data_IF_106419653746
#
_entry.id   IF_106419653746
#
_cell.length_a   1.000
_cell.length_b   1.000
_cell.length_c   1.000
_cell.angle_alpha   90.00
_cell.angle_beta   90.00
_cell.angle_gamma   90.00
#
_symmetry.space_group_name_H-M   'P 1'
#
loop_
_entity.id
_entity.type
_entity.pdbx_description
1 polymer ?
#
# COMPACT_ATOMS: atom_id res chain seq x y z
N UNK A 1 -11.05 5.07 -36.67
CA UNK A 1 -10.13 3.49 -36.67
C UNK A 1 -9.15 3.79 -36.58
N UNK A 2 -8.04 4.74 -36.53
CA UNK A 2 -6.84 4.58 -36.37
C UNK A 2 -6.69 5.08 -34.59
N UNK A 3 -7.67 5.58 -34.20
CA UNK A 3 -7.57 5.86 -32.40
C UNK A 3 -8.36 4.74 -32.02
N UNK A 4 -9.14 4.19 -32.56
CA UNK A 4 -9.72 2.63 -31.67
C UNK A 4 -8.36 1.70 -31.42
N UNK A 5 -7.85 1.69 -32.95
CA UNK A 5 -6.82 0.46 -32.58
C UNK A 5 -5.64 1.18 -31.58
N UNK A 6 -5.20 2.54 -31.53
CA UNK A 6 -4.43 2.70 -30.14
C UNK A 6 -4.64 2.73 -29.04
N UNK A 7 -6.31 2.39 -28.88
CA UNK A 7 -6.89 2.62 -27.47
C UNK A 7 -7.04 1.26 -26.90
N UNK A 8 -7.30 -0.20 -28.15
CA UNK A 8 -7.60 -1.42 -28.22
C UNK A 8 -5.89 -2.07 -28.00
N UNK A 9 -4.61 -1.21 -28.47
CA UNK A 9 -3.57 -1.12 -28.19
C UNK A 9 -2.74 -0.86 -26.91
N UNK A 10 -3.16 0.12 -26.32
CA UNK A 10 -2.84 0.41 -25.21
C UNK A 10 -3.46 -0.34 -24.08
N UNK A 11 -4.81 -0.82 -24.31
CA UNK A 11 -5.60 -1.97 -23.37
C UNK A 11 -5.02 -3.55 -23.41
N UNK A 12 -4.23 -3.71 -24.31
CA UNK A 12 -3.80 -4.68 -24.64
C UNK A 12 -2.15 -4.78 -24.19
N UNK A 13 -1.39 -3.59 -24.03
CA UNK A 13 -0.37 -3.59 -23.09
C UNK A 13 -0.20 -3.49 -22.05
N UNK A 14 -1.70 -3.03 -21.31
CA UNK A 14 -2.03 -3.04 -19.89
C UNK A 14 -2.68 -4.19 -19.63
N UNK A 15 -3.11 -5.07 -20.54
CA UNK A 15 -3.68 -7.00 -19.60
C UNK A 15 -2.20 -7.02 -19.97
N UNK A 16 -1.58 -7.32 -20.71
CA UNK A 16 -0.03 -7.85 -20.69
C UNK A 16 1.03 -7.46 -19.77
N UNK A 17 0.76 -6.42 -19.21
CA UNK A 17 1.58 -5.66 -18.32
C UNK A 17 1.39 -6.13 -16.79
N UNK A 18 -0.20 -5.93 -16.77
CA UNK A 18 -0.68 -6.37 -15.68
C UNK A 18 -0.80 -8.38 -15.34
N UNK A 19 -0.72 -8.78 -16.35
CA UNK A 19 -0.58 -10.09 -16.36
C UNK A 19 1.20 -10.74 -16.07
N UNK A 20 1.71 -10.18 -16.62
CA UNK A 20 3.37 -10.41 -16.49
C UNK A 20 3.81 -9.61 -14.88
N UNK A 21 3.38 -9.14 -14.31
CA UNK A 21 4.11 -8.54 -13.52
C UNK A 21 2.80 -9.35 -11.86
N UNK A 22 1.98 -9.34 -12.13
CA UNK A 22 1.43 -10.06 -11.10
C UNK A 22 1.98 -11.50 -11.28
N UNK A 23 2.29 -12.09 -12.29
CA UNK A 23 2.60 -13.48 -12.05
C UNK A 23 4.15 -13.40 -11.42
N UNK A 24 5.46 -12.80 -11.59
CA UNK A 24 6.09 -12.45 -10.81
C UNK A 24 6.27 -12.08 -9.20
N UNK A 25 5.08 -11.37 -8.83
CA UNK A 25 4.89 -10.88 -7.34
C UNK A 25 4.26 -12.59 -6.77
N UNK A 26 3.11 -13.20 -7.45
CA UNK A 26 2.58 -14.48 -7.14
C UNK A 26 3.60 -15.62 -6.68
N UNK A 27 4.90 -15.54 -7.92
CA UNK A 27 5.46 -16.33 -7.36
C UNK A 27 6.46 -16.24 -5.94
N UNK A 28 6.95 -14.81 -6.13
CA UNK A 28 7.30 -14.64 -4.89
C UNK A 28 6.82 -14.73 -3.80
N UNK A 29 5.71 -14.56 -3.69
CA UNK A 29 4.86 -14.74 -2.70
C UNK A 29 4.69 -15.87 -2.22
N UNK A 30 4.44 -17.15 -3.05
CA UNK A 30 4.65 -18.22 -3.26
C UNK A 30 5.59 -18.96 -2.56
N UNK A 31 6.62 -18.67 -3.00
CA UNK A 31 7.82 -19.37 -2.77
C UNK A 31 8.08 -18.81 -1.65
N UNK A 32 7.84 -17.25 -1.01
CA UNK A 32 7.98 -16.80 0.83
C UNK A 32 7.16 -17.69 1.87
N UNK A 33 5.75 -17.24 1.36
CA UNK A 33 5.15 -17.85 2.71
C UNK A 33 4.83 -19.67 2.54
N UNK A 34 5.40 -20.25 0.98
CA UNK A 34 4.92 -21.50 1.11
C UNK A 34 3.36 -21.83 1.27
N UNK A 35 3.10 -23.07 2.07
CA UNK A 35 1.61 -23.22 2.85
C UNK A 35 0.97 -22.83 3.66
N UNK A 36 2.08 -21.47 4.23
CA UNK A 36 1.60 -21.38 5.82
C UNK A 36 0.62 -19.96 5.04
N UNK A 37 -0.68 -19.82 6.35
CA UNK A 37 -1.62 -19.65 6.82
C UNK A 37 -0.76 -17.75 7.35
N UNK A 38 -1.45 -16.61 6.30
CA UNK A 38 -0.63 -15.21 6.92
C UNK A 38 -1.75 -14.87 7.03
N UNK A 39 -1.20 -13.88 8.11
CA UNK A 39 -1.95 -12.39 8.35
C UNK A 39 -1.35 -11.19 7.89
N UNK A 40 -2.42 -10.87 6.42
CA UNK A 40 -2.21 -9.32 5.86
C UNK A 40 -3.04 -8.20 6.72
N UNK A 41 -1.75 -7.37 6.65
CA UNK A 41 -2.65 -5.90 6.84
C UNK A 41 -1.83 -5.12 5.72
N UNK A 42 -2.95 -4.88 5.22
CA UNK A 42 -3.37 -4.06 3.60
C UNK A 42 -3.50 -2.35 4.22
N UNK A 43 -2.78 -1.32 4.36
CA UNK A 43 -2.62 0.01 4.49
C UNK A 43 -2.76 0.91 3.32
N UNK A 44 -3.96 1.86 3.03
CA UNK A 44 -4.12 2.12 1.56
C UNK A 44 -4.90 1.16 0.44
N UNK A 45 -5.94 -0.03 0.95
CA UNK A 45 -6.89 -1.10 0.04
C UNK A 45 -6.96 -0.28 -0.86
N UNK A 46 -7.49 0.87 -1.32
CA UNK A 46 -8.73 1.67 -1.80
C UNK A 46 -9.57 0.72 -2.30
N UNK A 47 -9.83 -0.07 -3.28
CA UNK A 47 -10.70 -0.38 -3.74
C UNK A 47 -10.23 -1.80 -3.26
N UNK A 48 -9.72 -2.61 -2.84
CA UNK A 48 -9.38 -4.10 -2.62
C UNK A 48 -8.49 -4.60 -3.81
N UNK A 49 -7.72 -4.26 -4.35
CA UNK A 49 -7.33 -4.94 -5.31
C UNK A 49 -6.30 -6.32 -5.14
N UNK A 50 -5.78 -5.53 -3.63
CA UNK A 50 -3.78 -6.08 -3.51
C UNK A 50 -4.74 -7.24 -2.36
N UNK A 51 -5.47 -6.77 -1.43
CA UNK A 51 -6.22 -8.21 -0.91
C UNK A 51 -7.01 -8.78 -1.53
N UNK A 52 -7.70 -8.48 -2.49
CA UNK A 52 -8.08 -9.90 -3.74
C UNK A 52 -7.29 -10.51 -4.22
N UNK A 53 -6.01 -9.87 -4.53
CA UNK A 53 -5.03 -10.87 -5.08
C UNK A 53 -4.53 -12.15 -4.42
N UNK A 54 -3.67 -11.65 -2.62
CA UNK A 54 -3.97 -12.15 -2.25
C UNK A 54 -4.88 -13.26 -1.48
N UNK A 55 -5.75 -13.08 -1.16
CA UNK A 55 -7.09 -13.78 -1.50
C UNK A 55 -7.13 -15.30 -2.03
N UNK A 56 -6.66 -14.82 -3.23
CA UNK A 56 -6.50 -15.65 -5.12
C UNK A 56 -5.17 -16.35 -4.74
N UNK A 57 -4.16 -16.18 -4.45
CA UNK A 57 -2.84 -16.69 -4.78
C UNK A 57 -2.21 -17.26 -3.29
N UNK A 58 -2.41 -16.96 -2.06
CA UNK A 58 -2.10 -17.14 -0.67
C UNK A 58 -2.98 -17.52 0.47
N UNK A 59 -2.79 -18.55 1.21
CA UNK A 59 -3.64 -19.30 2.08
C UNK A 59 -3.48 -18.03 3.27
N UNK A 60 -5.02 -17.49 3.50
CA UNK A 60 -5.12 -16.30 4.78
C UNK A 60 -5.75 -16.83 5.70
N UNK A 61 -5.25 -16.54 7.06
CA UNK A 61 -5.53 -16.58 8.29
C UNK A 61 -6.70 -15.51 8.61
N UNK A 62 -6.37 -14.17 8.51
CA UNK A 62 -6.60 -12.76 8.98
C UNK A 62 -6.42 -11.70 7.82
N UNK A 63 -7.00 -10.73 7.49
CA UNK A 63 -7.21 -9.57 6.76
C UNK A 63 -7.24 -8.66 7.80
N UNK A 64 -6.26 -7.60 8.22
CA UNK A 64 -6.69 -6.15 8.41
C UNK A 64 -6.77 -5.49 7.27
N UNK A 65 -7.54 -4.21 6.75
CA UNK A 65 -7.73 -3.35 5.70
C UNK A 65 -7.97 -2.02 6.74
N UNK A 66 -6.69 -0.91 6.22
CA UNK A 66 -7.16 0.38 6.76
C UNK A 66 -7.07 0.92 5.64
N UNK A 67 -8.39 1.92 5.30
CA UNK A 67 -8.99 2.53 4.33
C UNK A 67 -9.63 3.88 4.63
N UNK A 68 -9.22 5.07 4.69
CA UNK A 68 -9.62 6.07 4.75
C UNK A 68 -10.48 6.85 4.01
N UNK A 69 -10.59 6.76 2.36
CA UNK A 69 -11.76 6.95 1.75
C UNK A 69 -13.07 6.32 2.14
N UNK A 70 -13.77 6.82 2.48
CA UNK A 70 -15.55 6.76 2.71
C UNK A 70 -15.94 5.75 1.99
N UNK A 71 -15.92 6.17 0.17
CA UNK A 71 -16.22 6.02 -1.13
C UNK A 71 -15.73 4.68 -1.27
N UNK A 72 -14.83 4.27 -0.83
CA UNK A 72 -13.71 3.16 -0.82
C UNK A 72 -13.76 1.88 -0.08
N UNK A 73 -14.02 2.77 1.48
CA UNK A 73 -14.59 1.49 2.58
C UNK A 73 -16.20 1.05 2.24
N UNK A 74 -17.04 1.78 1.50
CA UNK A 74 -18.53 1.70 1.02
C UNK A 74 -18.54 0.26 -0.10
N UNK A 75 -17.66 0.38 -0.54
CA UNK A 75 -17.26 -0.60 -2.28
C UNK A 75 -16.16 -1.74 -1.26
N UNK A 76 -15.33 -1.89 -0.45
CA UNK A 76 -14.63 -2.70 0.59
C UNK A 76 -15.58 -3.49 1.35
N UNK A 77 -16.52 -2.74 2.03
CA UNK A 77 -17.50 -3.54 3.12
C UNK A 77 -18.51 -4.87 1.67
N UNK A 78 -18.95 -4.29 0.75
CA UNK A 78 -19.58 -4.92 -0.30
C UNK A 78 -19.34 -5.93 -1.11
N UNK A 79 -17.72 -5.84 -0.99
CA UNK A 79 -17.31 -6.58 -1.57
C UNK A 79 -16.63 -7.74 -0.69
N UNK A 80 -16.08 -7.83 0.17
CA UNK A 80 -15.00 -8.72 1.19
C UNK A 80 -16.58 -8.71 2.53
N UNK A 81 -16.94 -9.80 2.52
CA UNK A 81 -18.09 -10.61 3.54
C UNK A 81 -17.62 -11.37 4.68
N UNK A 82 -16.29 -11.83 4.36
CA UNK A 82 -15.45 -12.76 4.90
C UNK A 82 -15.34 -12.34 6.31
N UNK A 83 -15.54 -13.46 7.45
CA UNK A 83 -14.88 -12.94 9.14
C UNK A 83 -13.68 -12.80 9.25
N UNK A 84 -12.80 -13.67 8.95
CA UNK A 84 -11.55 -13.17 8.45
C UNK A 84 -11.05 -12.02 8.22
N UNK A 85 -11.83 -11.19 6.99
CA UNK A 85 -11.38 -9.69 6.87
C UNK A 85 -11.88 -8.67 7.79
N UNK A 86 -11.33 -7.73 8.24
CA UNK A 86 -11.87 -6.70 9.02
C UNK A 86 -11.20 -5.48 8.50
N UNK A 87 -12.26 -4.77 7.98
CA UNK A 87 -11.92 -3.10 7.36
C UNK A 87 -12.35 -2.21 8.38
N UNK A 88 -11.19 -0.97 8.43
CA UNK A 88 -11.29 -0.15 9.17
C UNK A 88 -10.96 1.39 8.75
N UNK A 89 -12.24 2.22 8.85
CA UNK A 89 -12.02 3.35 8.36
C UNK A 89 -11.04 4.20 9.20
N UNK A 90 -10.08 4.15 9.00
CA UNK A 90 -8.36 4.96 9.56
C UNK A 90 -7.47 4.89 8.71
N UNK A 91 -6.69 6.12 8.82
CA UNK A 91 -5.57 6.13 8.10
C UNK A 91 -4.92 5.58 9.11
N UNK A 92 -3.61 5.14 8.57
CA UNK A 92 -1.91 4.68 9.80
C UNK A 92 -0.86 5.95 9.10
N UNK A 93 -0.34 6.13 10.50
CA UNK A 93 0.34 7.70 10.71
C UNK A 93 1.38 6.75 11.88
N UNK A 94 1.69 7.71 11.63
CA UNK A 94 3.50 7.75 13.27
C UNK A 94 2.84 7.60 14.30
N UNK A 95 1.50 8.30 14.82
CA UNK A 95 0.92 8.59 15.89
C UNK A 95 -0.22 8.90 15.60
N UNK A 96 -1.06 8.47 16.92
CA UNK A 96 -3.00 8.99 17.35
C UNK A 96 -2.80 10.50 16.75
N UNK A 97 -4.12 10.78 16.03
CA UNK A 97 -4.10 12.56 15.48
C UNK A 97 -5.65 12.32 14.43
N UNK A 98 -6.18 13.56 14.79
CA UNK A 98 -7.37 13.65 13.29
C UNK A 98 -6.38 14.47 12.36
N UNK A 99 -6.59 14.22 10.87
CA UNK A 99 -6.54 14.92 10.22
C UNK A 99 -7.22 15.49 9.23
N UNK A 100 -6.98 15.55 8.27
CA UNK A 100 -7.96 16.13 6.56
C UNK A 100 -7.54 15.10 6.21
N UNK A 101 -8.47 14.40 5.25
CA UNK A 101 -8.48 13.67 4.23
C UNK A 101 -8.24 14.04 3.30
N UNK A 102 -8.31 14.25 1.92
CA UNK A 102 -8.54 14.73 0.80
C UNK A 102 -8.87 13.69 -0.23
N UNK A 103 -10.29 13.64 -0.33
CA UNK A 103 -10.39 12.57 -1.43
C UNK A 103 -10.66 13.16 -2.70
N UNK A 104 -10.34 12.47 -3.81
CA UNK A 104 -9.95 12.94 -5.50
C UNK A 104 -10.96 11.94 -6.15
N UNK A 105 -11.28 12.73 -7.57
CA UNK A 105 -12.13 11.74 -8.82
C UNK A 105 -10.96 10.75 -8.44
N UNK A 106 -10.03 10.85 -8.67
CA UNK A 106 -9.33 9.52 -9.22
C UNK A 106 -8.88 8.72 -7.81
N UNK A 107 -9.78 8.19 -7.20
CA UNK A 107 -9.69 7.19 -5.91
C UNK A 107 -8.43 6.88 -5.36
N UNK A 108 -7.47 6.64 -5.69
CA UNK A 108 -6.34 6.05 -5.82
C UNK A 108 -5.29 7.42 -5.50
N UNK A 109 -5.80 8.59 -5.76
CA UNK A 109 -4.63 9.44 -5.52
C UNK A 109 -5.63 10.74 -4.76
N UNK A 110 -6.23 10.04 -3.62
CA UNK A 110 -7.01 10.42 -2.46
C UNK A 110 -5.81 9.89 -1.04
N UNK A 111 -5.58 11.47 -0.71
CA UNK A 111 -4.35 11.50 0.34
C UNK A 111 -4.78 12.33 1.69
N UNK A 112 -3.97 12.04 2.70
CA UNK A 112 -3.44 13.01 3.82
C UNK A 112 -3.24 14.21 3.57
N UNK A 113 -2.38 14.37 2.14
CA UNK A 113 -1.70 15.74 1.71
C UNK A 113 -2.59 15.90 0.44
N UNK A 114 -2.83 17.42 0.80
CA UNK A 114 -3.53 18.38 -0.71
C UNK A 114 -2.70 18.44 -1.57
N UNK A 115 -2.95 17.52 -2.50
CA UNK A 115 -1.89 17.24 -3.70
C UNK A 115 -2.87 17.89 -5.10
N UNK A 116 -3.26 19.07 -4.58
CA UNK A 116 -4.29 20.21 -5.86
C UNK A 116 -2.97 21.19 -6.32
N UNK A 117 -2.42 20.83 -5.76
CA UNK A 117 -0.71 22.36 -6.51
C UNK A 117 -0.11 21.61 -7.33
N UNK A 118 0.40 20.32 -7.49
CA UNK A 118 1.75 19.96 -7.40
C UNK A 118 1.90 18.77 -8.51
N UNK A 119 0.55 18.58 -9.11
CA UNK A 119 0.82 17.21 -10.29
C UNK A 119 0.18 17.68 -11.43
N UNK A 120 -1.74 17.88 -11.28
CA UNK A 120 -2.22 17.79 -12.47
C UNK A 120 -3.19 19.05 -11.84
N UNK A 121 -2.79 20.09 -12.33
CA UNK A 121 -4.08 21.37 -12.37
C UNK A 121 -5.59 21.11 -12.49
N UNK A 122 -5.82 19.84 -13.25
CA UNK A 122 -7.36 19.30 -13.50
C UNK A 122 -7.52 18.06 -12.52
N UNK A 123 -6.58 17.77 -11.73
CA UNK A 123 -7.20 16.79 -10.50
C UNK A 123 -8.13 18.10 -9.44
N UNK A 124 -9.71 17.37 -9.24
CA UNK A 124 -10.34 17.96 -8.49
C UNK A 124 -10.41 16.79 -7.26
N UNK A 125 -10.50 17.93 -5.83
CA UNK A 125 -11.13 17.41 -4.73
C UNK A 125 -12.09 17.07 -4.84
N UNK A 126 -12.90 16.25 -4.46
CA UNK A 126 -14.34 15.48 -4.69
C UNK A 126 -14.65 16.44 -3.31
N UNK A 127 -14.11 16.16 -2.05
CA UNK A 127 -14.71 15.90 -0.89
C UNK A 127 -13.20 15.79 0.18
N UNK A 128 -13.48 17.29 1.13
CA UNK A 128 -12.31 16.83 2.29
C UNK A 128 -13.45 16.67 3.83
N UNK A 129 -12.86 15.81 4.44
CA UNK A 129 -13.22 15.55 5.51
C UNK A 129 -12.35 14.82 6.85
N UNK A 130 -12.68 15.03 8.31
CA UNK A 130 -11.78 14.58 9.37
C UNK A 130 -11.71 13.37 9.04
N UNK A 131 -10.07 12.17 9.50
CA UNK A 131 -10.50 11.17 9.90
C UNK A 131 -9.21 10.74 10.64
N UNK A 132 -9.83 9.80 11.58
CA UNK A 132 -8.84 9.50 12.31
C UNK A 132 -7.20 8.61 12.20
N UNK A 133 -6.52 9.14 12.97
CA UNK A 133 -4.89 8.54 12.13
C UNK A 133 -4.52 7.87 13.27
N UNK A 134 -3.89 6.24 13.44
CA UNK A 134 -3.59 5.65 14.72
C UNK A 134 -2.40 5.11 14.36
N UNK A 135 -1.64 4.43 14.93
CA UNK A 135 -0.22 3.75 14.36
C UNK A 135 -0.59 2.27 14.65
N UNK A 136 0.56 1.61 13.90
CA UNK A 136 0.29 0.49 13.54
C UNK A 136 0.69 -0.97 15.43
N UNK A 137 1.93 -0.03 16.07
CA UNK A 137 1.97 0.00 16.72
C UNK A 137 0.94 -0.14 17.95
N UNK A 138 -0.24 0.85 17.95
CA UNK A 138 -0.94 0.79 18.79
C UNK A 138 -2.44 -0.27 18.61
N UNK A 139 -1.98 -0.70 17.07
CA UNK A 139 -3.48 -1.58 17.18
C UNK A 139 -2.53 -3.15 17.31
N UNK A 140 -1.51 -3.61 16.77
CA UNK A 140 -1.14 -5.04 17.01
C UNK A 140 -0.14 -5.03 18.08
N UNK A 141 0.65 -3.72 18.62
CA UNK A 141 1.64 -4.22 20.29
C UNK A 141 1.34 -3.30 21.35
N UNK A 142 -0.05 -4.18 21.72
CA UNK A 142 -0.28 -3.93 22.99
C UNK A 142 0.02 -4.59 24.17
N UNK A 143 0.27 -4.24 25.01
CA UNK A 143 1.00 -4.60 26.58
C UNK A 143 0.39 -6.21 26.54
N UNK A 144 -0.92 -6.99 26.41
CA UNK A 144 -1.26 -8.12 26.52
C UNK A 144 -1.57 -8.81 25.19
N UNK A 145 -1.13 -8.13 23.91
CA UNK A 145 -1.71 -8.26 22.81
C UNK A 145 -0.49 -7.93 21.74
N UNK A 146 0.40 -8.91 21.36
CA UNK A 146 1.47 -8.96 20.19
C UNK A 146 1.36 -9.77 18.96
N UNK A 147 -0.12 -9.34 18.08
CA UNK A 147 -0.54 -9.64 16.79
C UNK A 147 1.19 -9.82 16.09
N UNK A 148 1.44 -10.96 15.15
CA UNK A 148 2.35 -11.02 14.19
C UNK A 148 1.43 -10.63 12.90
N UNK A 149 2.60 -10.37 12.22
CA UNK A 149 1.91 -9.39 10.63
C UNK A 149 3.15 -10.20 9.64
N UNK A 150 2.48 -11.14 9.07
CA UNK A 150 3.12 -11.92 8.26
C UNK A 150 3.61 -11.40 7.01
N UNK A 151 2.67 -10.23 6.62
CA UNK A 151 2.67 -9.17 5.35
C UNK A 151 2.02 -8.33 5.74
N UNK A 152 2.72 -6.99 5.55
CA UNK A 152 2.04 -5.63 5.25
C UNK A 152 2.62 -4.80 4.20
N UNK A 153 1.55 -4.64 3.78
CA UNK A 153 0.93 -3.64 2.21
C UNK A 153 0.96 -2.15 2.89
N UNK A 154 2.23 -1.87 2.32
CA UNK A 154 1.75 -0.32 2.32
C UNK A 154 2.11 0.41 0.88
N UNK A 155 1.00 1.94 0.70
CA UNK A 155 0.55 2.43 -0.12
C UNK A 155 -0.38 3.47 0.32
N UNK A 156 0.09 5.03 1.34
CA UNK A 156 -0.55 5.26 1.47
C UNK A 156 -0.46 7.03 1.08
N UNK A 157 -0.08 7.03 0.00
CA UNK A 157 0.02 7.97 -0.65
C UNK A 157 0.43 9.24 -0.08
N UNK A 158 1.56 9.15 0.24
CA UNK A 158 2.56 9.76 0.78
C UNK A 158 3.06 9.79 2.44
N UNK A 159 2.31 9.24 3.00
CA UNK A 159 2.47 8.65 4.18
C UNK A 159 3.36 7.50 4.74
N UNK A 160 3.70 6.72 3.84
CA UNK A 160 4.46 5.22 4.01
C UNK A 160 5.60 5.52 4.95
N UNK A 161 6.49 6.35 4.55
CA UNK A 161 7.41 6.55 6.07
C UNK A 161 6.64 6.73 7.38
N UNK A 162 5.53 7.65 7.38
CA UNK A 162 4.68 7.39 8.67
C UNK A 162 4.26 6.11 9.31
N UNK A 163 4.09 5.58 8.38
CA UNK A 163 3.40 4.36 8.52
C UNK A 163 4.61 3.54 9.19
N UNK A 164 5.54 3.54 8.56
CA UNK A 164 6.71 2.84 9.23
C UNK A 164 7.00 3.68 10.52
N UNK A 165 7.64 4.46 10.86
CA UNK A 165 7.58 5.22 11.60
C UNK A 165 6.62 5.60 13.16
N UNK A 166 5.10 4.79 12.46
CA UNK A 166 4.27 3.92 13.45
C UNK A 166 4.21 2.58 13.74
N UNK A 167 5.36 1.93 13.10
CA UNK A 167 5.69 0.56 13.54
C UNK A 167 6.78 0.02 14.13
N UNK A 168 7.43 0.78 14.82
CA UNK A 168 8.69 1.11 15.41
C UNK A 168 8.81 -0.30 16.33
N UNK A 169 8.00 -0.31 17.07
CA UNK A 169 7.81 -1.48 18.29
C UNK A 169 7.74 -2.74 17.32
N UNK A 170 7.11 -2.85 16.37
CA UNK A 170 7.06 -3.86 15.69
C UNK A 170 7.98 -4.57 14.52
N UNK A 171 8.61 -3.33 14.77
CA UNK A 171 9.63 -3.71 13.46
C UNK A 171 10.95 -3.95 14.60
N UNK A 172 11.32 -3.53 15.82
CA UNK A 172 12.09 -3.36 16.64
C UNK A 172 12.08 -5.10 17.16
N UNK A 173 10.64 -5.50 17.27
CA UNK A 173 10.73 -6.49 18.08
C UNK A 173 10.06 -7.85 17.06
N UNK A 174 10.79 -7.59 15.84
CA UNK A 174 10.51 -8.58 14.44
C UNK A 174 9.07 -9.24 14.49
N UNK A 175 7.97 -8.60 14.60
CA UNK A 175 6.79 -9.01 14.66
C UNK A 175 6.20 -8.54 12.85
N UNK A 176 6.62 -8.16 12.11
CA UNK A 176 6.61 -7.93 10.88
C UNK A 176 7.35 -8.58 10.36
N UNK A 177 6.78 -9.70 9.17
CA UNK A 177 7.72 -10.47 8.25
C UNK A 177 8.16 -10.14 7.22
N UNK A 178 7.57 -9.46 6.45
CA UNK A 178 7.43 -9.16 5.18
C UNK A 178 6.44 -7.78 4.68
N UNK A 179 7.86 -6.75 4.36
CA UNK A 179 7.32 -5.92 3.90
C UNK A 179 7.09 -5.37 2.70
N UNK A 180 5.76 -4.97 2.23
CA UNK A 180 5.01 -4.54 0.65
C UNK A 180 5.30 -2.80 0.65
N UNK A 181 5.83 -2.02 0.30
CA UNK A 181 5.62 -0.90 -0.12
C UNK A 181 5.97 -0.53 -1.82
N UNK A 182 4.64 0.11 -2.34
CA UNK A 182 4.65 1.14 -3.60
C UNK A 182 5.77 2.60 -3.50
N UNK A 183 6.49 2.26 -4.01
CA UNK A 183 7.62 3.57 -4.34
C UNK A 183 7.49 4.46 -5.16
N UNK A 184 7.15 5.72 -5.36
CA UNK A 184 7.25 6.29 -6.53
C UNK A 184 8.63 7.51 -6.48
N UNK A 185 9.40 7.48 -7.38
CA UNK A 185 10.72 8.72 -7.65
C UNK A 185 10.42 9.82 -7.32
N UNK A 186 11.35 10.22 -6.65
CA UNK A 186 11.22 11.72 -6.25
C UNK A 186 11.77 12.73 -7.60
N UNK A 187 12.23 12.10 -8.58
CA UNK A 187 12.33 12.93 -9.79
C UNK A 187 11.29 13.61 -10.27
N UNK A 188 10.12 13.06 -10.45
CA UNK A 188 8.90 13.73 -10.65
C UNK A 188 7.89 14.93 -9.71
N UNK A 189 9.18 15.21 -9.16
CA UNK A 189 8.51 16.06 -7.97
C UNK A 189 7.48 16.22 -7.59
N UNK A 190 6.93 14.92 -7.07
CA UNK A 190 5.44 14.45 -6.55
C UNK A 190 5.14 14.82 -5.31
N UNK A 191 5.42 15.96 -4.83
CA UNK A 191 5.50 16.37 -3.33
C UNK A 191 5.43 15.51 -2.57
N UNK A 192 6.50 15.61 -1.18
CA UNK A 192 6.40 15.09 -0.09
C UNK A 192 6.37 13.53 0.15
N UNK A 193 6.36 12.76 -1.01
CA UNK A 193 6.37 11.51 -1.28
C UNK A 193 7.44 10.68 -0.76
N UNK A 194 7.59 9.55 0.16
CA UNK A 194 8.41 9.20 0.86
C UNK A 194 9.74 8.87 0.06
N UNK A 195 10.77 9.43 -0.03
CA UNK A 195 11.88 9.00 -0.64
C UNK A 195 12.60 7.54 -0.79
N UNK A 196 12.82 6.80 -1.58
CA UNK A 196 13.67 5.83 -1.04
C UNK A 196 14.42 5.68 -0.19
N UNK A 197 15.44 6.41 -0.46
CA UNK A 197 16.60 6.25 0.28
C UNK A 197 15.98 6.37 1.68
N UNK A 198 15.32 7.50 2.17
CA UNK A 198 14.53 7.32 3.72
C UNK A 198 13.86 6.18 4.10
N UNK A 199 13.25 5.47 3.40
CA UNK A 199 12.48 4.39 3.55
C UNK A 199 13.78 3.10 3.86
N UNK A 200 14.40 3.21 3.14
CA UNK A 200 15.60 1.78 2.91
C UNK A 200 16.21 2.61 4.61
N UNK A 201 17.09 3.60 4.53
CA UNK A 201 17.85 4.03 5.34
C UNK A 201 17.26 3.74 7.54
N UNK A 202 15.79 3.95 7.03
CA UNK A 202 14.48 3.92 8.09
C UNK A 202 14.57 2.41 8.39
N UNK A 203 14.65 1.19 7.56
CA UNK A 203 14.60 -0.24 7.60
C UNK A 203 15.46 -0.50 8.28
N UNK A 204 16.71 -0.21 7.58
CA UNK A 204 17.75 -0.94 7.92
C UNK A 204 18.15 -0.55 9.19
N UNK A 205 17.79 0.63 9.81
CA UNK A 205 17.91 0.68 11.49
C UNK A 205 17.60 -0.36 12.21
N UNK A 206 16.76 -1.06 11.65
CA UNK A 206 15.42 -2.73 12.26
C UNK A 206 16.19 -3.63 11.72
N UNK A 207 17.47 -4.08 10.72
CA UNK A 207 17.53 -4.77 10.35
C UNK A 207 16.40 -5.72 9.06
N UNK A 208 15.88 -4.71 8.70
CA UNK A 208 15.09 -5.09 7.31
C UNK A 208 15.66 -4.73 5.81
N UNK A 209 16.01 -5.64 5.36
CA UNK A 209 16.55 -5.26 3.74
C UNK A 209 15.60 -5.56 2.77
N UNK A 210 15.82 -4.82 1.81
CA UNK A 210 15.40 -4.88 0.29
C UNK A 210 15.75 -6.65 -0.09
N UNK A 211 14.99 -7.07 -0.40
CA UNK A 211 15.04 -8.60 -0.82
C UNK A 211 14.01 -8.80 -2.01
N UNK A 212 13.36 -8.12 -2.86
CA UNK A 212 13.05 -8.32 -3.88
C UNK A 212 12.04 -6.39 -4.38
N UNK A 213 12.14 -6.63 -6.21
CA UNK A 213 11.30 -5.75 -6.80
C UNK A 213 10.63 -6.09 -7.44
N UNK A 214 9.13 -6.02 -7.68
CA UNK A 214 8.32 -6.88 -8.33
C UNK A 214 7.79 -6.38 -9.55
N UNK A 215 7.60 -4.81 -9.66
CA UNK A 215 6.97 -4.01 -10.11
C UNK A 215 7.61 -2.86 -10.75
N UNK A 216 7.86 -2.40 -11.88
CA UNK A 216 8.68 -1.08 -12.20
C UNK A 216 7.70 -0.61 -13.53
N UNK A 217 7.35 0.55 -13.42
CA UNK A 217 7.13 1.56 -14.47
C UNK A 217 7.94 2.38 -14.99
N UNK A 218 7.99 2.96 -15.78
CA UNK A 218 9.21 3.53 -16.63
C UNK A 218 8.05 4.67 -17.61
N UNK A 219 8.44 6.18 -17.37
CA UNK A 219 8.29 7.12 -17.84
C UNK A 219 8.93 8.04 -18.95
N UNK A 220 9.25 7.82 -20.07
CA UNK A 220 10.93 8.88 -20.83
C UNK A 220 11.72 7.92 -20.11
N UNK A 221 12.26 6.72 -20.37
CA UNK A 221 13.09 6.22 -19.90
C UNK A 221 13.42 6.08 -18.51
N UNK A 222 12.83 7.01 -17.69
CA UNK A 222 13.08 7.36 -15.89
C UNK A 222 12.04 6.19 -15.32
N UNK A 223 12.46 5.87 -13.89
CA UNK A 223 11.90 5.09 -13.50
C UNK A 223 10.99 5.49 -12.59
N UNK A 224 9.63 5.63 -13.10
CA UNK A 224 8.36 6.50 -12.22
C UNK A 224 8.04 5.92 -11.16
N UNK A 225 7.68 4.52 -11.20
CA UNK A 225 7.08 3.82 -9.97
C UNK A 225 8.04 2.24 -9.89
N UNK A 226 7.77 1.74 -8.55
CA UNK A 226 8.03 0.52 -7.85
C UNK A 226 7.31 -0.63 -6.69
N UNK A 227 7.18 -1.39 -6.75
CA UNK A 227 6.80 -2.08 -6.09
C UNK A 227 8.05 -3.26 -5.23
N UNK A 228 8.35 -2.95 -3.85
CA UNK A 228 9.30 -2.62 -3.74
C UNK A 228 9.43 -3.73 -1.92
N UNK A 229 10.16 -5.39 -1.47
CA UNK A 229 9.83 -5.90 -0.52
C UNK A 229 11.08 -5.96 0.13
N UNK A 230 10.92 -5.81 1.72
CA UNK A 230 11.89 -5.81 2.38
C UNK A 230 11.37 -6.98 3.92
N UNK A 231 12.39 -7.89 3.80
CA UNK A 231 12.53 -8.74 5.16
C UNK A 231 13.42 -8.33 6.10
N UNK A 232 13.82 -8.93 6.95
CA UNK A 232 14.90 -9.09 8.08
C UNK A 232 15.59 -10.35 7.62
N UNK A 233 16.73 -10.38 8.33
CA UNK A 233 17.58 -11.29 8.84
C UNK A 233 17.67 -12.19 9.98
#
# INVERSE_FOLDING_TARGET
MRQILKFLQSIDNLVTYIFSNNSKEDLFLKKFFRKKKITLVDVGANLGGYTQLILENINVNKIHIFEPSKKCLEFLKKKFKQEKIKINNKAISNKKKISTFYENEVLSQSSLHNTRNKFNSNLKNVSQYKIECISLDSCFYQKNKKEAIDLLKIDAEGEDLNVLKGSKKLLKNKKIKLIKIELLNSFFDLGKKSNINEIIFFLNKYNYYLTTITKTKYVDEKLLMMDVYFTYK
#
